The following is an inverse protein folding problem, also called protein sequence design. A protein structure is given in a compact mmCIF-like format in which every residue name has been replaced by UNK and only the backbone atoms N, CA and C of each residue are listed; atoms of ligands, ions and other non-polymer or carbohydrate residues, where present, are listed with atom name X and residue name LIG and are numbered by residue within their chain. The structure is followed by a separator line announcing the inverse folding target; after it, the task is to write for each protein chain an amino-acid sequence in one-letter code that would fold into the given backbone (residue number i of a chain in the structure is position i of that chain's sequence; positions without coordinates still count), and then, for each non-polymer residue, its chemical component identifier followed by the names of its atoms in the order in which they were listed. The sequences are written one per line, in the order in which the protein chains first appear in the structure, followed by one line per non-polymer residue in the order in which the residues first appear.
data_IF_150957892037
#
_entry.id   IF_150957892037
#
_cell.length_a   1.000
_cell.length_b   1.000
_cell.length_c   1.000
_cell.angle_alpha   90.00
_cell.angle_beta   90.00
_cell.angle_gamma   90.00
#
_symmetry.space_group_name_H-M   'P 1'
#
loop_
_entity.id
_entity.type
_entity.pdbx_description
1 polymer ?
#
# COMPACT_ATOMS: atom_id res chain seq x y z
N UNK A 1 -13.12 2.56 -7.56
CA UNK A 1 -13.27 1.51 -6.74
C UNK A 1 -14.58 1.17 -5.86
N UNK A 2 -15.14 0.08 -5.34
CA UNK A 2 -16.32 -0.04 -4.67
C UNK A 2 -16.08 -0.74 -3.53
N UNK A 3 -16.86 -0.40 -2.18
CA UNK A 3 -15.84 -1.16 -1.05
C UNK A 3 -16.93 -1.95 -0.48
N UNK A 4 -16.23 -3.41 -0.31
CA UNK A 4 -16.53 -4.87 -0.78
C UNK A 4 -17.53 -5.04 0.00
N UNK A 5 -17.81 -3.66 1.41
CA UNK A 5 -18.73 -3.89 2.94
C UNK A 5 -20.11 -3.40 2.38
N UNK A 6 -19.97 -2.22 1.64
CA UNK A 6 -21.43 -1.39 1.41
C UNK A 6 -21.52 -1.05 0.14
N UNK A 7 -20.55 -1.21 -0.90
CA UNK A 7 -20.67 -1.44 -2.24
C UNK A 7 -20.77 0.27 -3.27
N UNK A 8 -20.55 1.22 -2.10
CA UNK A 8 -20.02 2.43 -1.79
C UNK A 8 -18.89 3.31 -2.80
N UNK A 9 -18.80 3.96 -3.24
CA UNK A 9 -17.39 4.20 -4.18
C UNK A 9 -16.60 4.84 -3.01
N UNK A 10 -15.39 4.14 -3.40
CA UNK A 10 -14.24 4.42 -2.36
C UNK A 10 -13.27 5.36 -3.38
N UNK A 11 -12.64 6.23 -2.26
CA UNK A 11 -11.51 7.18 -2.82
C UNK A 11 -10.47 7.04 -2.38
N UNK A 12 -9.38 7.41 -3.30
CA UNK A 12 -7.89 7.22 -2.93
C UNK A 12 -7.21 7.92 -2.12
N UNK A 13 -6.28 7.57 -1.16
CA UNK A 13 -5.90 8.66 -0.32
C UNK A 13 -4.54 7.97 -0.13
N UNK A 14 -3.93 9.50 0.87
CA UNK A 14 -2.19 9.49 0.21
C UNK A 14 -2.13 8.62 2.22
N UNK A 15 -1.20 7.49 2.08
CA UNK A 15 -0.58 7.23 3.70
C UNK A 15 0.26 7.81 3.98
N UNK A 16 0.28 8.56 4.67
CA UNK A 16 1.60 9.56 5.69
C UNK A 16 1.73 9.01 6.71
N UNK A 17 2.84 8.87 7.26
CA UNK A 17 3.36 8.86 8.80
C UNK A 17 4.21 9.85 9.33
N UNK A 18 4.46 10.15 10.25
CA UNK A 18 5.34 10.88 11.09
C UNK A 18 7.03 11.18 10.37
N UNK A 19 7.24 10.96 9.48
CA UNK A 19 8.34 10.85 8.74
C UNK A 19 8.63 11.45 7.80
N UNK A 20 9.76 11.78 7.37
CA UNK A 20 10.41 12.56 6.12
C UNK A 20 9.48 12.04 4.85
N UNK A 21 9.51 10.67 4.81
CA UNK A 21 9.27 9.47 4.53
C UNK A 21 7.79 8.95 3.77
N UNK A 22 7.26 8.71 2.62
CA UNK A 22 6.04 8.11 2.82
C UNK A 22 6.29 6.62 3.07
N UNK A 23 5.19 5.77 3.57
CA UNK A 23 4.82 4.38 3.83
C UNK A 23 5.04 3.68 2.57
N UNK A 24 6.17 2.46 2.40
CA UNK A 24 6.08 1.42 1.66
C UNK A 24 6.69 0.25 1.95
N UNK A 25 5.86 -0.53 1.03
CA UNK A 25 6.10 -2.04 1.31
C UNK A 25 7.83 -2.28 1.30
N UNK A 26 8.37 -3.39 1.79
CA UNK A 26 9.69 -3.84 1.56
C UNK A 26 9.68 -5.26 1.59
N UNK A 27 10.34 -5.84 1.22
CA UNK A 27 10.45 -7.49 0.63
C UNK A 27 11.98 -7.51 1.10
N UNK A 28 12.82 -8.40 1.88
CA UNK A 28 13.90 -8.74 2.32
C UNK A 28 14.06 -9.88 2.29
N UNK A 29 15.04 -10.96 1.54
CA UNK A 29 15.54 -11.92 1.51
C UNK A 29 16.15 -11.85 2.02
N UNK A 30 16.47 -13.34 3.21
CA UNK A 30 17.76 -13.34 4.13
C UNK A 30 18.68 -13.71 3.29
N UNK A 31 19.58 -12.57 3.51
CA UNK A 31 21.12 -13.26 2.59
C UNK A 31 21.61 -11.90 2.63
N UNK A 32 22.95 -11.31 2.88
CA UNK A 32 23.91 -10.15 3.08
C UNK A 32 23.88 -9.21 2.26
N UNK A 33 23.72 -9.22 1.12
CA UNK A 33 24.28 -8.93 -0.39
C UNK A 33 22.52 -8.40 -1.20
N UNK A 34 21.53 -8.80 -0.85
CA UNK A 34 20.28 -8.16 -1.51
C UNK A 34 19.54 -7.05 -1.73
N UNK A 35 19.63 -5.93 -2.24
CA UNK A 35 19.28 -4.77 -2.21
C UNK A 35 17.39 -4.90 -2.13
N UNK A 36 17.29 -4.06 -0.81
CA UNK A 36 16.31 -3.31 -0.44
C UNK A 36 15.08 -3.39 -1.23
N UNK A 37 14.18 -4.30 -1.53
CA UNK A 37 13.07 -4.35 -2.78
C UNK A 37 11.98 -3.58 -2.08
N UNK A 38 11.68 -2.08 -2.70
CA UNK A 38 10.56 -1.54 -2.57
C UNK A 38 9.40 -1.25 -3.10
N UNK A 39 7.84 -0.73 -2.87
CA UNK A 39 6.87 -0.31 -3.42
C UNK A 39 5.93 0.02 -2.78
N UNK A 40 5.61 1.84 -3.36
CA UNK A 40 4.85 2.56 -2.97
C UNK A 40 3.44 1.70 -2.59
N UNK A 41 2.48 2.22 -1.38
CA UNK A 41 1.46 1.82 -1.27
C UNK A 41 0.39 2.56 -1.79
N UNK A 42 -0.55 1.76 -2.54
CA UNK A 42 -1.83 2.38 -3.05
C UNK A 42 -3.11 2.42 -2.32
N UNK A 43 -3.72 3.13 -1.50
CA UNK A 43 -4.55 3.08 -0.62
C UNK A 43 -5.90 3.86 -0.79
N UNK A 44 -6.94 3.00 -0.85
CA UNK A 44 -8.26 3.42 -1.00
C UNK A 44 -9.28 3.48 0.89
N UNK A 45 -9.98 4.31 0.74
CA UNK A 45 -10.67 4.15 2.18
C UNK A 45 -12.29 4.84 1.45
N UNK A 46 -13.34 3.64 2.04
CA UNK A 46 -14.73 4.13 1.84
C UNK A 46 -15.07 5.18 2.64
N UNK A 47 -15.97 6.01 1.91
CA UNK A 47 -16.32 7.67 2.22
C UNK A 47 -17.41 7.37 3.49
N UNK A 48 -18.10 5.82 3.28
CA UNK A 48 -19.17 5.63 4.28
C UNK A 48 -19.34 4.70 5.61
N UNK A 49 -18.09 3.68 5.26
CA UNK A 49 -18.02 2.94 6.41
C UNK A 49 -16.68 2.85 7.05
N UNK A 50 -15.67 3.75 6.56
CA UNK A 50 -14.14 3.58 6.87
C UNK A 50 -13.09 2.94 6.35
N UNK A 51 -13.83 1.75 5.70
CA UNK A 51 -12.85 0.43 5.29
C UNK A 51 -11.92 1.27 4.55
N UNK A 52 -10.60 0.22 4.67
CA UNK A 52 -9.19 0.46 3.65
C UNK A 52 -8.97 -0.67 2.95
N UNK A 53 -8.76 -0.55 2.20
CA UNK A 53 -8.20 -1.16 1.16
C UNK A 53 -6.67 -0.73 0.85
N UNK A 54 -5.15 -1.38 0.97
CA UNK A 54 -4.01 -1.61 0.51
C UNK A 54 -3.52 -2.19 -0.42
N UNK A 55 -2.94 -1.69 -1.73
CA UNK A 55 -2.42 -2.49 -2.61
C UNK A 55 -0.76 -1.77 -2.88
N UNK A 56 0.13 -3.18 -3.36
CA UNK A 56 1.38 -2.90 -3.73
C UNK A 56 1.27 -1.84 -5.25
N UNK A 57 2.06 -0.48 -5.50
CA UNK A 57 2.07 -0.10 -7.05
C UNK A 57 3.45 -0.98 -6.92
N UNK A 58 3.03 -1.57 -8.35
CA UNK A 58 3.98 -2.20 -8.95
C UNK A 58 4.42 -3.37 -8.07
N UNK A 59 3.95 -4.39 -8.15
CA UNK A 59 3.78 -5.81 -7.26
C UNK A 59 5.60 -6.56 -7.41
N UNK A 60 5.84 -6.37 -8.99
CA UNK A 60 6.34 -6.94 -9.36
C UNK A 60 7.90 -6.29 -8.96
N UNK A 61 8.04 -5.07 -8.55
CA UNK A 61 9.03 -4.64 -7.62
C UNK A 61 9.60 -5.40 -6.45
N UNK A 62 8.60 -6.08 -5.76
CA UNK A 62 8.38 -6.47 -4.75
C UNK A 62 8.68 -8.19 -4.81
N UNK A 63 8.92 -8.50 -6.22
CA UNK A 63 9.16 -10.40 -6.04
C UNK A 63 11.04 -10.30 -6.31
N UNK A 64 11.14 -11.35 -5.55
CA UNK A 64 12.64 -11.97 -5.65
C UNK A 64 13.40 -12.53 -6.56
#
# INVERSE_FOLDING_TARGET
MKCVKCECEMIQAELTGNNIYPLFLKNKRNGIIDSEKRADVICYVCSECGYIELYAKDPKRLKA
#
